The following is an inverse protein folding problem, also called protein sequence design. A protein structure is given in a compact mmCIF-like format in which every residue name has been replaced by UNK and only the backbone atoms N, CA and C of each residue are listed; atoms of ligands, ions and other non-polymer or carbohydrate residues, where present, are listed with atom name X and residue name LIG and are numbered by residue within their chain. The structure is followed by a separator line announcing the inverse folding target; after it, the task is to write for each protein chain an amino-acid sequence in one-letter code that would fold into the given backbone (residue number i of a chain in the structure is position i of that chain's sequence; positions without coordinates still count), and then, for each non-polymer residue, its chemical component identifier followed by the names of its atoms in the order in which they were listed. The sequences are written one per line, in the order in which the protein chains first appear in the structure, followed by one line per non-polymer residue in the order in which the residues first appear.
data_IF_236911678880
#
_entry.id   IF_236911678880
#
_cell.length_a   1.000
_cell.length_b   1.000
_cell.length_c   1.000
_cell.angle_alpha   90.00
_cell.angle_beta   90.00
_cell.angle_gamma   90.00
#
_symmetry.space_group_name_H-M   'P 1'
#
loop_
_entity.id
_entity.type
_entity.pdbx_description
1 polymer ?
#
# COMPACT_ATOMS: atom_id res chain seq x y z
N UNK A 1 3.23 -1.13 -35.43
CA UNK A 1 2.80 -0.65 -34.24
C UNK A 1 1.82 -1.72 -33.51
N UNK A 2 2.47 -2.08 -32.40
CA UNK A 2 1.58 -3.30 -31.03
C UNK A 2 0.87 -2.51 -30.32
N UNK A 3 -0.94 -3.38 -30.49
CA UNK A 3 -1.22 -2.31 -29.99
C UNK A 3 -1.50 -2.48 -28.45
N UNK A 4 -0.73 -3.24 -27.94
CA UNK A 4 -0.35 -3.77 -26.76
C UNK A 4 1.11 -4.25 -26.07
N UNK A 5 0.91 -4.13 -24.92
CA UNK A 5 2.11 -4.15 -24.38
C UNK A 5 2.85 -5.92 -24.68
N UNK A 6 3.97 -5.84 -25.24
CA UNK A 6 4.96 -6.86 -25.64
C UNK A 6 6.29 -7.05 -24.31
N UNK A 7 7.01 -8.56 -25.00
CA UNK A 7 8.09 -8.62 -24.13
C UNK A 7 9.12 -9.14 -25.71
N UNK A 8 10.42 -8.29 -25.30
CA UNK A 8 11.43 -8.28 -26.30
C UNK A 8 12.64 -8.96 -25.73
N UNK A 9 13.58 -9.26 -26.35
CA UNK A 9 15.08 -9.40 -25.79
C UNK A 9 15.82 -8.20 -26.88
N UNK A 10 16.38 -7.82 -26.42
CA UNK A 10 17.37 -6.44 -26.39
C UNK A 10 18.72 -6.69 -25.69
N UNK A 11 20.20 -6.93 -26.85
CA UNK A 11 21.96 -6.86 -26.06
C UNK A 11 21.40 -8.03 -24.97
N UNK A 12 20.63 -8.96 -25.44
CA UNK A 12 20.60 -9.95 -23.99
C UNK A 12 20.05 -9.90 -22.53
N UNK A 13 18.93 -9.05 -22.79
CA UNK A 13 18.43 -8.57 -21.57
C UNK A 13 16.76 -8.78 -22.07
N UNK A 14 16.06 -9.38 -21.37
CA UNK A 14 14.41 -9.09 -21.73
C UNK A 14 13.88 -7.49 -21.00
N UNK A 15 12.91 -7.14 -21.84
CA UNK A 15 12.53 -6.06 -21.87
C UNK A 15 10.95 -6.00 -21.67
N UNK A 16 9.96 -5.49 -20.96
CA UNK A 16 8.49 -4.54 -21.52
C UNK A 16 8.75 -3.72 -22.59
N UNK A 17 8.07 -3.67 -23.32
CA UNK A 17 7.75 -3.12 -24.61
C UNK A 17 6.46 -2.24 -24.73
N UNK A 18 6.25 -0.93 -24.84
CA UNK A 18 5.52 -0.32 -24.73
C UNK A 18 4.16 -0.50 -25.92
N UNK A 19 3.29 -0.05 -26.18
CA UNK A 19 2.74 0.07 -27.77
C UNK A 19 3.41 0.75 -28.68
N UNK A 20 3.96 1.80 -28.28
CA UNK A 20 4.78 3.01 -29.43
C UNK A 20 6.13 2.33 -29.71
N UNK A 21 6.80 1.09 -28.78
CA UNK A 21 7.73 0.49 -29.16
C UNK A 21 8.99 0.86 -28.16
N UNK A 22 8.37 1.84 -27.53
CA UNK A 22 9.69 1.75 -26.56
C UNK A 22 9.97 0.99 -24.93
N UNK A 23 10.99 0.61 -24.68
CA UNK A 23 11.53 -0.14 -23.83
C UNK A 23 11.09 0.47 -22.41
N UNK A 24 10.62 -0.21 -21.53
CA UNK A 24 10.42 0.35 -20.02
C UNK A 24 10.74 -0.62 -19.16
N UNK A 25 10.82 -0.33 -17.99
CA UNK A 25 10.68 -1.22 -16.42
C UNK A 25 9.26 -0.86 -15.58
N UNK A 26 8.75 -1.86 -15.28
CA UNK A 26 7.67 -1.50 -14.66
C UNK A 26 8.12 -2.05 -12.69
N UNK A 27 7.61 -1.21 -12.51
CA UNK A 27 7.56 -1.25 -10.72
C UNK A 27 5.92 -0.84 -10.09
N UNK A 28 5.35 -1.62 -9.81
CA UNK A 28 3.80 -1.76 -8.91
C UNK A 28 3.97 -2.26 -7.60
N UNK A 29 2.66 -1.98 -7.15
CA UNK A 29 2.18 -2.09 -5.86
C UNK A 29 1.67 -3.28 -6.25
N UNK A 30 2.10 -5.04 -5.32
CA UNK A 30 1.29 -5.88 -5.64
C UNK A 30 -0.13 -6.21 -5.24
N UNK A 31 -0.67 -5.09 -4.19
CA UNK A 31 -1.98 -5.26 -3.49
C UNK A 31 -2.41 -3.66 -3.48
N UNK A 32 -3.60 -3.24 -4.05
CA UNK A 32 -4.56 -2.03 -4.16
C UNK A 32 -5.38 -2.93 -3.63
N UNK A 33 -5.88 -3.01 -2.18
CA UNK A 33 -7.34 -3.16 -1.93
C UNK A 33 -7.68 -2.73 -0.42
N UNK A 34 -9.22 -2.75 -0.69
CA UNK A 34 -9.78 -2.17 0.79
C UNK A 34 -9.77 -3.07 1.76
N UNK A 35 -9.25 -4.54 2.01
CA UNK A 35 -9.46 -5.49 2.76
C UNK A 35 -8.39 -5.36 3.76
N UNK A 36 -7.08 -4.52 3.25
CA UNK A 36 -6.09 -4.46 4.35
C UNK A 36 -6.84 -2.47 5.00
N UNK A 37 -7.88 -2.15 4.57
CA UNK A 37 -8.02 -1.35 5.11
C UNK A 37 -8.75 -1.90 6.44
N UNK A 38 -9.73 -2.72 6.26
CA UNK A 38 -10.70 -3.85 7.10
C UNK A 38 -10.12 -4.17 8.33
N UNK A 39 -8.48 -4.46 8.78
CA UNK A 39 -7.79 -5.06 9.52
C UNK A 39 -7.73 -4.49 10.43
N UNK A 40 -7.41 -2.82 10.35
CA UNK A 40 -7.19 -2.09 11.45
C UNK A 40 -8.21 -1.53 12.00
N UNK A 41 -9.49 -1.37 11.21
CA UNK A 41 -11.38 -1.01 12.02
C UNK A 41 -11.04 -2.14 13.20
N UNK A 42 -11.32 -3.43 12.81
CA UNK A 42 -11.93 -4.59 13.66
C UNK A 42 -11.01 -4.70 14.58
N UNK A 43 -9.97 -5.07 14.92
CA UNK A 43 -8.86 -5.20 15.64
C UNK A 43 -9.25 -4.20 16.88
N UNK A 44 -9.72 -2.55 16.30
CA UNK A 44 -9.16 -1.65 17.25
C UNK A 44 -10.50 -1.41 18.36
N UNK A 45 -11.40 -1.77 17.69
CA UNK A 45 -13.15 -1.90 18.76
C UNK A 45 -13.38 -2.81 19.54
N UNK A 46 -12.63 -3.55 19.38
CA UNK A 46 -12.98 -4.57 20.57
C UNK A 46 -12.24 -4.53 21.49
N UNK A 47 -11.48 -3.60 22.24
CA UNK A 47 -10.80 -2.96 22.95
C UNK A 47 -10.95 -1.89 23.99
N UNK A 48 -12.11 -0.34 23.62
CA UNK A 48 -12.04 0.82 23.55
C UNK A 48 -13.73 0.50 24.59
N UNK A 49 -13.84 0.89 25.69
CA UNK A 49 -14.85 1.30 26.17
C UNK A 49 -15.90 2.24 25.86
N UNK A 50 -15.26 2.87 24.43
CA UNK A 50 -16.37 3.86 23.98
C UNK A 50 -16.04 5.31 24.58
N UNK A 51 -15.26 5.71 25.68
CA UNK A 51 -15.10 6.73 25.89
C UNK A 51 -14.36 7.81 25.14
N UNK A 52 -15.09 9.36 25.40
CA UNK A 52 -14.30 10.21 24.82
C UNK A 52 -12.76 10.12 24.48
N UNK A 53 -12.34 9.86 25.71
CA UNK A 53 -10.29 9.80 26.13
C UNK A 53 -9.83 8.21 25.04
N UNK A 54 -10.64 7.45 25.07
CA UNK A 54 -10.42 6.28 23.96
C UNK A 54 -10.21 6.29 22.50
N UNK A 55 -11.25 7.42 22.05
CA UNK A 55 -11.53 8.34 20.83
C UNK A 55 -10.38 9.19 20.33
N UNK A 56 -9.34 10.12 21.29
CA UNK A 56 -8.41 11.08 20.97
C UNK A 56 -7.26 9.70 20.77
N UNK A 57 -7.28 9.05 21.11
CA UNK A 57 -6.13 7.92 21.59
C UNK A 57 -5.91 7.37 20.23
N UNK A 58 -7.35 7.19 19.46
CA UNK A 58 -7.52 6.61 17.95
C UNK A 58 -7.05 7.86 17.18
N UNK A 59 -7.57 9.01 17.10
CA UNK A 59 -7.10 9.52 15.98
C UNK A 59 -5.64 10.22 16.33
N UNK A 60 -5.12 10.04 17.68
CA UNK A 60 -3.55 10.61 17.43
C UNK A 60 -2.61 9.01 16.76
N UNK A 61 -3.44 8.15 17.21
CA UNK A 61 -2.24 6.62 16.50
C UNK A 61 -2.33 6.79 14.75
N UNK A 62 -3.90 6.80 14.96
CA UNK A 62 -4.17 7.05 13.05
C UNK A 62 -3.41 8.38 12.32
N UNK A 63 -3.24 9.34 13.24
CA UNK A 63 -2.55 10.93 12.90
C UNK A 63 -1.07 10.13 12.72
N UNK A 64 -0.42 9.29 14.06
CA UNK A 64 0.91 8.77 13.44
C UNK A 64 1.83 7.87 12.37
N UNK A 65 0.61 7.17 12.22
CA UNK A 65 0.57 5.80 11.41
C UNK A 65 0.54 6.39 9.66
N UNK A 66 0.01 7.45 10.08
CA UNK A 66 -0.47 7.92 8.41
C UNK A 66 0.39 9.37 8.03
N UNK A 67 1.12 10.00 8.74
CA UNK A 67 1.81 11.26 8.70
C UNK A 67 3.23 10.64 9.04
N UNK A 68 3.54 9.83 9.79
CA UNK A 68 5.18 9.79 10.09
C UNK A 68 4.93 8.60 9.67
N UNK A 69 4.24 7.42 9.38
CA UNK A 69 4.81 6.13 8.88
C UNK A 69 5.69 5.09 9.77
N UNK A 70 5.89 5.70 10.99
CA UNK A 70 6.13 4.78 12.07
C UNK A 70 4.73 3.58 12.82
N UNK A 71 5.43 2.98 12.26
CA UNK A 71 4.33 1.88 13.00
C UNK A 71 4.91 1.97 14.73
N UNK A 72 4.15 2.57 15.68
CA UNK A 72 3.56 2.54 17.17
C UNK A 72 4.72 1.60 17.73
N UNK A 73 5.55 1.67 17.94
CA UNK A 73 6.25 0.49 19.38
C UNK A 73 4.87 0.09 20.10
N UNK A 74 4.37 -0.42 20.38
CA UNK A 74 3.72 -0.76 21.49
C UNK A 74 3.96 -2.22 22.30
N UNK A 75 5.12 -2.02 23.15
CA UNK A 75 5.24 -3.22 24.16
C UNK A 75 4.13 -3.00 25.01
N UNK A 76 4.23 -4.26 25.04
CA UNK A 76 3.16 -5.13 26.58
C UNK A 76 3.38 -6.61 26.30
#
# INVERSE_FOLDING_TARGET
MADFYTIEQRDGRWWFIAPDGAPFWSIGMNHIDSAALGYGRRRRFRNSSGSPEDMKAVLFDLYETLVTGQYGRLGF
#
